data_IF_928569583678
#
_entry.id   IF_928569583678
#
_cell.length_a   1.000
_cell.length_b   1.000
_cell.length_c   1.000
_cell.angle_alpha   90.00
_cell.angle_beta   90.00
_cell.angle_gamma   90.00
#
_symmetry.space_group_name_H-M   'P 1'
#
loop_
_entity.id
_entity.type
_entity.pdbx_description
1 polymer ?
#
# COMPACT_ATOMS: atom_id res chain seq x y z
N UNK A 1 -12.69 -2.40 6.72
CA UNK A 1 -11.38 -2.82 6.95
C UNK A 1 -10.98 -1.96 5.66
N UNK A 2 -9.90 -1.47 5.81
CA UNK A 2 -9.02 -0.27 4.88
C UNK A 2 -8.28 -0.88 3.97
N UNK A 3 -8.24 -0.88 2.83
CA UNK A 3 -7.40 -1.59 1.21
C UNK A 3 -6.59 -0.62 1.39
N UNK A 4 -5.31 -0.44 1.40
CA UNK A 4 -4.08 0.12 1.11
C UNK A 4 -3.07 -0.43 -0.57
N UNK A 5 -2.63 0.25 -1.18
CA UNK A 5 -1.85 -0.12 -2.46
C UNK A 5 -0.51 0.81 -2.14
N UNK A 6 0.31 -0.17 -2.06
CA UNK A 6 1.60 0.30 -1.04
C UNK A 6 2.92 0.00 -2.48
N UNK A 7 3.20 1.06 -2.91
CA UNK A 7 4.35 0.68 -3.71
C UNK A 7 5.61 1.33 -3.51
N UNK A 8 7.03 0.92 -4.20
CA UNK A 8 8.47 1.71 -3.71
C UNK A 8 9.24 0.99 -4.83
N UNK A 9 10.82 1.35 -4.11
CA UNK A 9 11.55 0.98 -5.15
C UNK A 9 12.85 0.30 -4.31
N UNK A 10 13.74 -0.67 -4.38
CA UNK A 10 14.83 -1.31 -3.53
C UNK A 10 15.79 -0.68 -4.00
N UNK A 11 17.03 -0.24 -3.04
CA UNK A 11 18.18 0.10 -2.53
C UNK A 11 18.97 -0.54 -3.53
N UNK A 12 19.87 -0.21 -4.02
CA UNK A 12 21.21 -1.20 -4.10
C UNK A 12 21.39 -2.25 -3.23
N UNK A 13 21.85 -1.87 -2.10
CA UNK A 13 21.82 -2.69 -0.66
C UNK A 13 20.40 -3.70 -0.98
N UNK A 14 19.41 -3.61 -0.71
CA UNK A 14 18.39 -4.68 -1.03
C UNK A 14 18.87 -5.38 -2.32
N UNK A 15 18.93 -5.08 -3.43
CA UNK A 15 19.08 -5.80 -4.65
C UNK A 15 20.36 -6.68 -4.43
N UNK A 16 21.39 -6.00 -3.99
CA UNK A 16 22.96 -7.17 -3.49
C UNK A 16 22.29 -8.01 -2.63
N UNK A 17 21.75 -8.01 -1.65
CA UNK A 17 20.93 -8.72 -0.71
C UNK A 17 20.11 -10.10 -0.97
N UNK A 18 19.12 -9.27 -1.82
CA UNK A 18 18.52 -10.48 -2.74
C UNK A 18 19.44 -11.64 -4.02
N UNK A 19 20.27 -11.06 -4.54
CA UNK A 19 20.98 -11.85 -5.29
C UNK A 19 21.67 -12.80 -4.90
N UNK A 20 22.50 -12.06 -3.86
CA UNK A 20 23.08 -13.42 -2.34
C UNK A 20 22.44 -14.09 -1.85
N UNK A 21 21.10 -13.88 -1.54
CA UNK A 21 20.01 -14.90 -1.03
C UNK A 21 18.94 -14.55 -1.08
N UNK A 22 18.25 -15.28 -2.30
CA UNK A 22 16.53 -15.15 -2.82
C UNK A 22 16.04 -15.36 -1.68
N UNK A 23 14.99 -14.43 -1.99
CA UNK A 23 13.62 -14.85 -1.05
C UNK A 23 12.41 -14.59 -1.06
N UNK A 24 11.26 -15.04 -0.77
CA UNK A 24 9.93 -14.56 -0.93
C UNK A 24 9.60 -13.68 -0.29
N UNK A 25 10.19 -12.03 -1.02
CA UNK A 25 9.44 -11.17 -0.38
C UNK A 25 8.16 -10.88 0.44
N UNK A 26 6.96 -11.73 -0.30
CA UNK A 26 6.10 -11.53 0.61
C UNK A 26 5.94 -12.44 1.87
N UNK A 27 6.49 -13.63 2.28
CA UNK A 27 6.88 -13.61 3.41
C UNK A 27 7.63 -12.97 4.13
N UNK A 28 8.36 -12.58 3.72
CA UNK A 28 9.39 -11.52 4.44
C UNK A 28 8.48 -10.39 5.22
N UNK A 29 7.44 -9.60 3.84
CA UNK A 29 6.81 -8.73 4.68
C UNK A 29 5.41 -8.74 5.61
N UNK A 30 4.99 -9.76 5.09
CA UNK A 30 3.44 -10.33 5.85
C UNK A 30 4.17 -10.02 7.71
N UNK A 31 4.44 -10.67 8.00
CA UNK A 31 4.70 -10.40 9.59
C UNK A 31 4.66 -8.86 9.53
N UNK A 32 5.44 -8.00 9.14
CA UNK A 32 5.57 -6.63 9.47
C UNK A 32 4.19 -6.10 9.48
N UNK A 33 3.20 -6.27 8.28
CA UNK A 33 1.81 -5.75 8.24
C UNK A 33 1.15 -6.64 9.40
N UNK A 34 1.07 -7.62 9.86
CA UNK A 34 0.54 -8.30 10.64
C UNK A 34 0.85 -7.59 12.30
N UNK A 35 1.96 -7.20 12.35
CA UNK A 35 2.39 -6.48 13.43
C UNK A 35 1.77 -4.95 13.97
N UNK A 36 1.25 -4.65 13.09
CA UNK A 36 0.50 -3.50 12.68
C UNK A 36 -1.29 -3.84 12.73
N UNK A 37 -1.50 -4.50 12.88
CA UNK A 37 -3.12 -5.40 12.78
C UNK A 37 -3.36 -5.22 11.66
N UNK A 38 -3.01 -5.18 10.44
CA UNK A 38 -3.36 -5.80 9.02
C UNK A 38 -2.71 -7.50 8.26
N UNK A 39 -2.95 -7.22 7.11
CA UNK A 39 -3.27 -8.32 6.42
C UNK A 39 -2.17 -8.18 5.28
N UNK A 40 -1.27 -8.84 4.45
CA UNK A 40 -0.64 -8.67 3.63
C UNK A 40 -1.57 -9.35 2.52
N UNK A 41 -2.74 -9.03 1.70
CA UNK A 41 -3.18 -9.62 0.37
C UNK A 41 -2.43 -9.56 -0.52
N UNK A 42 -1.37 -9.54 -1.25
CA UNK A 42 -0.73 -9.24 -2.68
C UNK A 42 0.76 -8.75 -2.36
N UNK A 43 1.29 -9.25 -3.12
CA UNK A 43 3.02 -8.54 -3.43
C UNK A 43 3.39 -9.23 -4.19
N UNK A 44 3.45 -7.94 -5.32
CA UNK A 44 4.00 -8.44 -6.46
C UNK A 44 5.09 -7.61 -6.84
N UNK A 45 6.26 -8.45 -7.53
CA UNK A 45 7.92 -7.38 -7.76
C UNK A 45 7.36 -6.84 -9.69
N UNK A 46 7.33 -5.76 -9.76
CA UNK A 46 6.92 -4.14 -10.83
C UNK A 46 8.49 -4.24 -11.46
N UNK A 47 8.18 -3.66 -12.59
CA UNK A 47 9.20 -3.09 -13.22
C UNK A 47 8.79 -1.65 -13.66
N UNK A 48 9.25 -0.52 -14.45
CA UNK A 48 8.76 0.64 -14.34
C UNK A 48 9.45 1.54 -12.91
N UNK A 49 8.50 2.60 -12.66
CA UNK A 49 8.98 3.59 -12.00
C UNK A 49 9.25 2.76 -10.20
N UNK A 50 8.49 1.73 -10.16
CA UNK A 50 8.67 1.51 -8.85
C UNK A 50 8.80 -0.25 -9.16
N UNK A 51 9.29 -0.76 -8.19
CA UNK A 51 9.85 -2.36 -8.37
C UNK A 51 9.20 -3.32 -7.60
N UNK A 52 8.26 -2.89 -6.55
CA UNK A 52 7.04 -3.82 -5.88
C UNK A 52 5.86 -2.74 -5.99
N UNK A 53 4.80 -3.79 -5.86
CA UNK A 53 3.51 -3.01 -5.18
C UNK A 53 2.69 -4.36 -4.19
N UNK A 54 2.53 -3.96 -3.22
CA UNK A 54 1.66 -4.60 -2.55
C UNK A 54 0.58 -4.00 -2.10
N UNK A 55 -0.75 -4.82 -1.74
CA UNK A 55 -2.04 -4.93 -1.78
C UNK A 55 -2.38 -5.50 -0.51
N UNK A 56 -2.76 -4.31 1.16
CA UNK A 56 -2.77 -4.95 1.95
C UNK A 56 -3.89 -4.39 2.92
N UNK A 57 -4.46 -4.61 4.37
CA UNK A 57 -5.78 -4.66 4.46
C UNK A 57 -5.56 -4.42 5.66
N UNK A 58 -6.06 -3.42 6.56
CA UNK A 58 -6.06 -2.97 8.19
C UNK A 58 -7.67 -3.20 8.90
N UNK A 59 -7.30 -3.39 9.78
CA UNK A 59 -8.91 -2.60 10.58
C UNK A 59 -8.97 -0.92 10.59
N UNK A 60 -10.30 -1.14 10.63
CA UNK A 60 -10.49 0.64 10.42
C UNK A 60 -10.16 1.32 11.85
N UNK A 61 -9.28 2.32 11.92
CA UNK A 61 -8.96 2.59 12.99
C UNK A 61 -7.70 2.67 13.04
N UNK A 62 -6.59 1.58 12.83
CA UNK A 62 -5.52 1.17 12.43
C UNK A 62 -4.52 2.13 11.27
N UNK A 63 -3.37 2.31 12.83
CA UNK A 63 -2.02 3.12 11.85
C UNK A 63 -1.01 2.48 11.31
N UNK A 64 -1.35 2.38 9.57
CA UNK A 64 0.11 1.66 9.32
C UNK A 64 1.50 2.24 9.36
N UNK A 65 1.34 3.40 9.46
CA UNK A 65 2.56 4.15 9.32
C UNK A 65 3.88 3.81 10.13
N UNK A 66 3.67 2.97 11.46
CA UNK A 66 4.92 2.37 12.12
C UNK A 66 5.21 1.19 11.39
N UNK A 67 4.89 0.51 10.53
CA UNK A 67 5.14 -0.62 9.48
C UNK A 67 6.26 0.15 8.35
N UNK A 68 5.77 1.41 7.90
CA UNK A 68 6.01 2.16 7.20
C UNK A 68 7.79 2.79 6.99
N UNK A 69 7.49 2.96 8.84
CA UNK A 69 8.60 3.33 9.05
C UNK A 69 9.87 2.61 9.36
N UNK A 70 9.31 1.53 9.82
CA UNK A 70 10.44 0.27 10.10
C UNK A 70 11.12 -0.20 8.55
N UNK A 71 10.29 0.05 7.66
CA UNK A 71 10.63 -0.74 6.17
C UNK A 71 11.33 0.44 5.63
N UNK A 72 11.17 1.57 5.77
CA UNK A 72 11.82 2.43 5.41
C UNK A 72 13.44 3.30 6.20
N UNK A 73 13.09 2.63 7.56
CA UNK A 73 14.51 3.05 8.20
C UNK A 73 14.98 1.82 7.72
N UNK A 74 14.81 0.81 7.20
CA UNK A 74 15.65 -0.61 7.39
C UNK A 74 17.10 -0.17 6.24
N UNK A 75 17.10 0.57 5.31
CA UNK A 75 17.99 0.68 4.11
C UNK A 75 17.31 -0.03 2.96
N UNK A 76 16.52 -0.49 3.08
CA UNK A 76 16.44 -1.72 1.83
C UNK A 76 15.37 -0.71 0.67
N UNK A 77 14.36 0.13 1.54
CA UNK A 77 13.34 0.12 0.15
C UNK A 77 13.09 2.00 0.11
N UNK A 78 13.18 2.30 -0.52
CA UNK A 78 12.99 3.63 -0.72
C UNK A 78 11.72 3.99 -1.93
N UNK A 79 11.38 5.62 -1.69
CA UNK A 79 10.19 5.94 -2.58
C UNK A 79 8.50 5.10 -1.92
N UNK A 80 8.82 4.94 -0.88
CA UNK A 80 7.06 4.33 -0.47
C UNK A 80 6.08 5.36 -0.62
N UNK A 81 5.18 4.64 -1.26
CA UNK A 81 4.20 5.65 -1.43
C UNK A 81 2.62 4.99 -1.09
N UNK A 82 1.76 5.62 -0.45
CA UNK A 82 0.75 4.19 0.27
C UNK A 82 -0.42 5.18 -0.18
N UNK A 83 -1.58 4.61 -0.90
CA UNK A 83 -2.57 5.41 -1.39
C UNK A 83 -4.38 4.09 -0.99
N UNK A 84 -5.02 4.80 -0.29
CA UNK A 84 -6.34 4.20 -0.11
C UNK A 84 -6.73 3.81 -0.96
N UNK A 85 -7.06 2.43 -1.07
CA UNK A 85 -7.77 2.17 -2.34
C UNK A 85 -9.52 1.30 -1.75
N UNK A 86 -10.48 1.53 -2.54
CA UNK A 86 -11.69 1.64 -2.31
C UNK A 86 -11.81 0.11 -3.71
N UNK A 87 -13.15 -0.41 -2.78
CA UNK A 87 -13.90 -1.55 -3.73
C UNK A 87 -14.55 -0.77 -4.71
N UNK A 88 -14.53 -1.47 -6.04
CA UNK A 88 -15.74 -0.81 -7.04
C UNK A 88 -16.93 -0.76 -6.30
N UNK A 89 -17.39 -1.98 -5.80
CA UNK A 89 -18.55 -1.99 -4.72
C UNK A 89 -18.91 -0.53 -3.92
N UNK A 90 -17.44 -0.59 -2.66
CA UNK A 90 -17.70 1.06 -2.18
C UNK A 90 -17.69 2.55 -3.09
N UNK A 91 -16.90 2.33 -4.37
CA UNK A 91 -16.53 3.57 -5.49
C UNK A 91 -18.38 3.38 -5.96
N UNK A 92 -19.28 2.60 -5.70
CA UNK A 92 -20.42 2.91 -6.35
C UNK A 92 -21.57 3.58 -4.97
N UNK A 93 -21.11 3.31 -4.26
CA UNK A 93 -21.56 3.56 -2.78
C UNK A 93 -21.48 5.26 -2.92
N UNK A 94 -19.92 5.40 -2.99
CA UNK A 94 -19.97 6.79 -2.91
C UNK A 94 -20.17 7.59 -4.49
N UNK A 95 -20.37 6.89 -5.68
CA UNK A 95 -20.97 7.92 -6.55
C UNK A 95 -22.76 8.00 -6.21
N UNK A 96 -23.32 7.07 -5.48
CA UNK A 96 -25.02 7.32 -5.33
C UNK A 96 -24.79 8.63 -4.33
N UNK A 97 -24.29 8.47 -3.38
CA UNK A 97 -23.53 9.98 -1.88
C UNK A 97 -23.20 11.07 -3.20
N UNK A 98 -22.54 10.98 -3.82
CA UNK A 98 -22.62 12.36 -4.73
C UNK A 98 -23.75 12.63 -5.30
N UNK A 99 -24.43 12.16 -6.13
CA UNK A 99 -25.58 12.06 -6.96
C UNK A 99 -26.27 13.08 -5.79
N UNK A 100 -26.41 12.85 -4.47
CA UNK A 100 -27.35 13.41 -3.30
C UNK A 100 -26.65 14.88 -2.71
N UNK A 101 -25.79 15.18 -3.35
CA UNK A 101 -25.45 15.73 -2.90
C UNK A 101 -24.69 17.53 -3.91
N UNK A 102 -25.06 16.33 -5.33
CA UNK A 102 -24.43 17.64 -6.30
C UNK A 102 -25.01 18.65 -6.47
N UNK A 103 -26.10 19.10 -6.18
CA UNK A 103 -27.01 20.11 -6.55
C UNK A 103 -26.92 21.11 -5.77
N UNK A 104 -25.72 21.27 -4.34
CA UNK A 104 -25.02 21.90 -3.69
C UNK A 104 -23.59 22.11 -3.93
N UNK A 105 -23.10 22.09 -5.18
CA UNK A 105 -22.16 22.54 -5.93
C UNK A 105 -22.97 23.35 -7.05
N UNK A 106 -22.21 24.50 -7.07
CA UNK A 106 -22.14 25.85 -7.98
C UNK A 106 -20.54 25.25 -9.20
N UNK A 107 -19.86 24.99 -10.42
CA UNK A 107 -19.13 24.72 -10.80
C UNK A 107 -18.74 26.29 -11.64
N UNK A 108 -17.28 26.31 -11.20
CA UNK A 108 -16.95 27.41 -11.86
C UNK A 108 -16.99 27.99 -13.47
N UNK A 109 -17.61 28.91 -13.67
CA UNK A 109 -17.57 29.48 -15.25
C UNK A 109 -18.93 29.75 -15.18
#
# INVERSE_FOLDING_TARGET
MATFIITGNYTVQAIQGMIANPSDRAAAVAPLVEAVGGKLLSYYATTGETDFLMICEAADGEDIIPALMVAGASGTVSNLKTVRAYSSADFMASQKKAAGIAAKFKPAG
#
